data_IF_074529416233
#
_entry.id   IF_074529416233
#
_cell.length_a   1.000
_cell.length_b   1.000
_cell.length_c   1.000
_cell.angle_alpha   90.00
_cell.angle_beta   90.00
_cell.angle_gamma   90.00
#
_symmetry.space_group_name_H-M   'P 1'
#
loop_
_entity.id
_entity.type
_entity.pdbx_description
1 polymer ?
#
# COMPACT_ATOMS: atom_id res chain seq x y z
N UNK A 1 5.82 0.40 21.77
CA UNK A 1 6.98 0.90 21.12
C UNK A 1 7.62 2.14 21.80
N UNK A 2 6.80 3.17 22.89
CA UNK A 2 7.69 3.72 23.54
C UNK A 2 8.82 3.63 24.23
N UNK A 3 8.14 2.83 25.30
CA UNK A 3 9.08 2.33 25.96
C UNK A 3 10.40 1.27 25.49
N UNK A 4 10.04 0.78 24.69
CA UNK A 4 11.05 -0.13 23.86
C UNK A 4 12.09 0.85 23.20
N UNK A 5 11.48 2.27 22.28
CA UNK A 5 12.73 3.38 21.96
C UNK A 5 13.71 3.90 23.17
N UNK A 6 12.89 4.17 23.86
CA UNK A 6 13.40 5.24 25.57
C UNK A 6 14.63 3.89 25.76
N UNK A 7 14.50 2.51 26.22
CA UNK A 7 15.04 1.26 26.28
C UNK A 7 16.75 1.03 25.52
N UNK A 8 15.93 1.42 24.38
CA UNK A 8 17.36 1.68 23.46
C UNK A 8 18.40 2.54 23.07
N UNK A 9 18.05 3.59 23.35
CA UNK A 9 18.75 5.12 23.65
C UNK A 9 19.16 5.13 24.35
N UNK A 10 19.25 4.19 25.76
CA UNK A 10 19.58 4.37 27.06
C UNK A 10 21.35 4.01 26.76
N UNK A 11 22.26 3.95 27.69
CA UNK A 11 23.73 3.60 27.46
C UNK A 11 23.95 1.70 27.23
N UNK A 12 22.76 0.68 27.85
CA UNK A 12 22.60 -0.58 27.61
C UNK A 12 21.44 -0.83 26.18
N UNK A 13 21.76 0.30 25.78
CA UNK A 13 20.64 -0.03 24.47
C UNK A 13 21.34 -0.75 23.19
N UNK A 14 22.53 -0.68 23.21
CA UNK A 14 23.56 -1.57 22.08
C UNK A 14 23.63 -3.44 22.72
N UNK A 15 23.29 -3.54 23.90
CA UNK A 15 23.17 -4.53 24.39
C UNK A 15 22.10 -5.76 24.25
N UNK A 16 20.46 -4.34 24.24
CA UNK A 16 19.58 -4.77 24.20
C UNK A 16 19.16 -5.04 22.55
N UNK A 17 19.31 -4.47 21.91
CA UNK A 17 19.68 -4.67 20.27
C UNK A 17 20.33 -5.72 19.95
N UNK A 18 21.26 -5.97 20.66
CA UNK A 18 22.03 -7.76 20.74
C UNK A 18 21.33 -8.67 21.19
N UNK A 19 21.07 -8.49 22.44
CA UNK A 19 19.66 -9.51 22.79
C UNK A 19 18.75 -10.15 21.66
N UNK A 20 17.92 -9.11 21.58
CA UNK A 20 16.43 -8.90 20.73
C UNK A 20 16.70 -9.31 19.37
N UNK A 21 17.74 -9.13 18.42
CA UNK A 21 18.49 -9.77 17.11
C UNK A 21 19.17 -11.00 17.47
N UNK A 22 19.68 -11.51 18.67
CA UNK A 22 19.80 -12.62 18.84
C UNK A 22 18.80 -13.85 19.05
N UNK A 23 17.56 -13.47 19.65
CA UNK A 23 16.23 -13.96 19.80
C UNK A 23 15.85 -14.18 18.77
N UNK A 24 16.00 -13.09 17.61
CA UNK A 24 14.95 -12.77 16.62
C UNK A 24 15.85 -12.63 15.51
N UNK A 25 16.66 -12.69 14.71
CA UNK A 25 17.89 -13.19 13.97
C UNK A 25 17.34 -12.34 12.09
N UNK A 26 16.00 -12.34 12.35
CA UNK A 26 14.84 -12.17 11.04
C UNK A 26 14.16 -11.90 11.42
N UNK A 27 13.89 -10.33 11.13
CA UNK A 27 12.91 -9.14 10.83
C UNK A 27 11.80 -9.13 9.52
N UNK A 28 10.64 -9.32 9.84
CA UNK A 28 9.46 -9.03 8.91
C UNK A 28 8.81 -7.80 9.11
N UNK A 29 8.07 -6.55 8.72
CA UNK A 29 7.35 -5.43 8.89
C UNK A 29 6.60 -5.50 7.49
N UNK A 30 5.66 -6.07 7.99
CA UNK A 30 4.18 -5.64 7.10
C UNK A 30 3.20 -4.26 7.54
N UNK A 31 2.37 -3.63 6.10
CA UNK A 31 2.09 -2.58 6.62
C UNK A 31 3.19 -0.97 7.01
N UNK A 32 4.61 -1.77 6.11
CA UNK A 32 5.45 -0.49 6.21
C UNK A 32 5.18 1.10 6.24
N UNK A 33 4.02 1.23 5.15
CA UNK A 33 3.73 2.64 4.82
C UNK A 33 3.13 2.82 6.15
N UNK A 34 2.64 2.42 6.89
CA UNK A 34 1.80 2.87 7.62
C UNK A 34 3.03 3.10 9.53
N UNK A 35 4.23 2.87 8.82
CA UNK A 35 5.16 3.16 10.29
C UNK A 35 5.67 4.37 10.09
N UNK A 36 5.98 5.11 11.47
CA UNK A 36 6.26 6.45 12.01
C UNK A 36 7.92 6.40 12.01
N UNK A 37 8.58 7.71 12.23
CA UNK A 37 9.60 7.70 12.07
C UNK A 37 10.75 7.18 13.77
N UNK A 38 10.11 7.06 14.90
CA UNK A 38 10.13 6.35 15.83
C UNK A 38 10.43 4.83 15.64
N UNK A 39 9.26 4.30 15.25
CA UNK A 39 9.37 2.77 14.47
C UNK A 39 10.59 2.37 13.67
N UNK A 40 10.52 3.18 12.81
CA UNK A 40 11.75 2.82 12.17
C UNK A 40 13.55 3.37 12.96
N UNK A 41 13.40 3.88 13.62
CA UNK A 41 14.63 3.99 13.96
C UNK A 41 14.79 3.12 15.02
N UNK A 42 13.89 2.49 15.78
CA UNK A 42 13.85 1.01 16.56
C UNK A 42 14.42 -0.09 15.39
N UNK A 43 13.72 -0.27 14.87
CA UNK A 43 14.29 -1.33 13.68
C UNK A 43 15.33 -1.12 12.90
N UNK A 44 15.67 -0.04 12.72
CA UNK A 44 16.77 0.09 12.05
C UNK A 44 18.26 0.16 13.10
N UNK A 45 18.45 0.69 13.82
CA UNK A 45 19.10 0.43 15.60
C UNK A 45 19.31 -1.13 16.23
N UNK A 46 18.28 -1.84 16.00
CA UNK A 46 18.42 -3.29 15.86
C UNK A 46 18.89 -4.32 14.52
N UNK A 47 18.63 -3.83 13.20
CA UNK A 47 18.90 -5.12 12.23
C UNK A 47 19.94 -4.14 11.16
N UNK A 48 19.48 -2.77 11.00
CA UNK A 48 20.62 -2.03 10.03
C UNK A 48 22.10 -1.93 10.35
N UNK A 49 22.15 -0.97 11.69
CA UNK A 49 23.44 -0.79 12.42
C UNK A 49 24.43 -2.02 12.57
N UNK A 50 23.80 -2.90 12.72
CA UNK A 50 24.75 -3.90 13.39
C UNK A 50 24.48 -5.31 12.46
N UNK A 51 24.44 -5.30 11.23
CA UNK A 51 24.18 -6.09 10.21
C UNK A 51 25.03 -7.42 10.32
N UNK A 52 24.72 -8.87 10.60
CA UNK A 52 25.56 -9.77 10.42
C UNK A 52 25.14 -10.49 9.24
N UNK A 53 26.14 -11.57 8.69
CA UNK A 53 25.54 -12.86 7.60
C UNK A 53 24.41 -13.63 8.23
N UNK A 54 23.71 -13.58 9.35
CA UNK A 54 22.85 -14.59 9.94
C UNK A 54 22.07 -13.44 10.47
N UNK A 55 21.38 -12.59 10.08
CA UNK A 55 20.61 -11.32 9.88
C UNK A 55 19.74 -10.62 9.20
N UNK A 56 18.46 -10.26 9.13
CA UNK A 56 17.93 -9.97 8.28
C UNK A 56 16.91 -8.96 8.72
N UNK A 57 16.33 -8.59 7.38
CA UNK A 57 15.41 -7.09 7.91
C UNK A 57 14.68 -6.90 6.75
N UNK A 58 13.34 -7.46 6.77
CA UNK A 58 12.51 -7.29 5.42
C UNK A 58 11.44 -5.99 5.81
N UNK A 59 10.93 -5.21 4.66
CA UNK A 59 10.18 -4.26 5.15
C UNK A 59 8.75 -4.53 3.66
N UNK A 60 7.82 -4.65 3.85
CA UNK A 60 6.23 -5.16 3.22
C UNK A 60 5.98 -3.97 3.14
N UNK A 61 5.55 -2.97 2.28
CA UNK A 61 4.43 -2.22 2.25
C UNK A 61 3.88 -1.53 0.90
N UNK A 62 2.94 -1.16 1.04
CA UNK A 62 2.82 0.28 -0.22
C UNK A 62 2.93 1.44 -0.11
N UNK A 63 3.63 1.97 -0.73
CA UNK A 63 3.22 3.84 -0.45
C UNK A 63 2.25 4.35 -1.30
N UNK A 64 1.56 3.48 -1.88
CA UNK A 64 0.50 4.25 -2.72
C UNK A 64 -0.99 4.02 -2.03
N UNK A 65 -0.89 3.08 -0.92
CA UNK A 65 -1.79 2.71 0.60
C UNK A 65 -1.88 3.97 1.42
N UNK A 66 -0.62 4.41 1.32
CA UNK A 66 -0.01 5.35 2.70
C UNK A 66 -1.31 6.26 3.04
N UNK A 67 -2.36 6.51 3.44
CA UNK A 67 -3.63 7.31 3.65
C UNK A 67 -3.80 7.72 5.31
N UNK A 68 -3.00 7.02 5.76
CA UNK A 68 -2.80 7.64 7.26
C UNK A 68 -1.86 8.73 7.70
N UNK A 69 -2.07 9.71 7.13
CA UNK A 69 -0.78 10.98 7.01
C UNK A 69 -1.56 11.61 8.45
N UNK A 70 -2.67 11.91 8.56
CA UNK A 70 -3.54 12.56 9.87
C UNK A 70 -3.53 11.21 11.16
N UNK A 71 -2.67 10.23 11.26
CA UNK A 71 -2.29 9.84 12.30
C UNK A 71 -0.86 9.53 12.73
N UNK A 72 -0.04 9.84 11.92
CA UNK A 72 1.83 10.47 12.31
C UNK A 72 2.45 9.12 11.53
N UNK A 73 1.73 8.26 10.55
CA UNK A 73 2.39 7.35 9.85
C UNK A 73 3.22 8.84 9.01
N UNK A 74 4.12 8.83 8.63
CA UNK A 74 5.24 9.25 7.64
C UNK A 74 5.74 8.55 6.52
N UNK A 75 5.07 8.80 5.01
CA UNK A 75 5.00 8.45 3.98
C UNK A 75 6.80 8.49 3.87
N UNK A 76 7.44 10.07 4.60
CA UNK A 76 8.86 10.50 4.33
C UNK A 76 9.48 9.10 4.87
N UNK A 77 8.97 8.62 6.20
CA UNK A 77 9.90 7.18 6.84
C UNK A 77 9.63 6.36 5.93
N UNK A 78 8.61 5.63 4.81
CA UNK A 78 8.65 4.67 4.10
C UNK A 78 9.90 5.19 3.00
N UNK A 79 10.18 5.61 2.52
CA UNK A 79 10.41 6.31 1.29
C UNK A 79 11.89 6.53 1.90
N UNK A 80 12.31 7.34 2.92
CA UNK A 80 13.72 7.05 3.73
C UNK A 80 14.10 5.77 3.81
N UNK A 81 13.61 4.92 4.30
CA UNK A 81 13.72 3.44 4.17
C UNK A 81 14.05 2.64 3.25
N UNK A 82 13.07 3.13 2.29
CA UNK A 82 13.48 2.44 0.88
C UNK A 82 14.97 2.77 0.05
N UNK A 83 14.90 4.00 0.38
CA UNK A 83 16.08 4.97 0.13
C UNK A 83 17.17 3.82 0.92
N UNK A 84 17.44 3.65 1.49
CA UNK A 84 18.16 3.34 2.83
C UNK A 84 18.37 1.33 2.69
N UNK A 85 17.27 0.94 1.94
CA UNK A 85 17.51 -0.37 1.47
C UNK A 85 18.21 -1.14 0.45
N UNK A 86 18.95 -2.30 1.02
CA UNK A 86 20.13 -2.84 0.45
C UNK A 86 19.66 -3.69 -0.97
N UNK A 87 18.14 -3.79 -1.44
CA UNK A 87 17.32 -4.33 -2.62
C UNK A 87 15.89 -3.67 -1.99
N UNK A 88 15.53 -3.51 -3.16
CA UNK A 88 13.85 -3.46 -3.24
C UNK A 88 13.33 -4.44 -4.39
N UNK A 89 11.71 -4.82 -4.32
CA UNK A 89 11.36 -5.76 -5.13
C UNK A 89 9.75 -5.03 -5.20
N UNK A 90 9.04 -5.74 -6.40
CA UNK A 90 7.51 -4.78 -6.30
C UNK A 90 6.80 -6.22 -7.45
N UNK A 91 5.97 -6.35 -6.80
CA UNK A 91 5.26 -7.54 -6.92
C UNK A 91 4.30 -7.30 -7.76
N UNK A 92 4.44 -7.37 -8.89
CA UNK A 92 3.58 -7.09 -10.56
C UNK A 92 2.44 -7.97 -10.30
N UNK A 93 2.39 -8.95 -9.70
CA UNK A 93 1.17 -10.03 -9.76
C UNK A 93 0.00 -10.14 -8.80
N UNK A 94 -1.34 -9.45 -9.06
CA UNK A 94 -2.27 -9.41 -7.98
C UNK A 94 -2.84 -10.80 -8.22
N UNK A 95 -2.60 -11.38 -7.24
CA UNK A 95 -3.73 -12.62 -6.90
C UNK A 95 -4.83 -12.64 -6.09
N UNK A 96 -5.51 -11.66 -5.94
CA UNK A 96 -6.57 -12.08 -5.03
C UNK A 96 -7.74 -11.29 -5.94
N UNK A 97 -7.64 -10.07 -6.81
CA UNK A 97 -8.32 -9.84 -8.14
C UNK A 97 -8.74 -10.37 -9.36
N UNK A 98 -10.14 -10.82 -9.97
CA UNK A 98 -10.12 -11.13 -11.48
C UNK A 98 -9.70 -10.00 -12.06
N UNK A 99 -9.37 -10.46 -13.36
CA UNK A 99 -8.90 -10.07 -14.39
C UNK A 99 -9.02 -8.34 -14.80
N UNK A 100 -10.91 -8.11 -15.19
CA UNK A 100 -11.10 -7.33 -15.47
C UNK A 100 -11.13 -5.88 -13.99
N UNK A 101 -10.89 -6.58 -12.80
CA UNK A 101 -11.37 -5.61 -11.74
C UNK A 101 -9.70 -4.98 -11.69
N UNK A 102 -8.62 -5.37 -11.97
CA UNK A 102 -7.11 -5.47 -12.38
C UNK A 102 -6.93 -4.15 -13.44
N UNK A 103 -7.62 -4.56 -14.44
CA UNK A 103 -7.66 -3.75 -15.73
C UNK A 103 -8.17 -2.37 -15.24
N UNK A 104 -9.41 -2.70 -15.33
CA UNK A 104 -10.00 -1.54 -14.82
C UNK A 104 -9.36 -0.31 -13.95
N UNK A 105 -8.69 -0.74 -12.61
CA UNK A 105 -8.10 0.28 -12.07
C UNK A 105 -7.04 0.39 -12.63
N UNK A 106 -6.09 -0.47 -13.50
CA UNK A 106 -4.67 0.03 -14.13
C UNK A 106 -5.66 1.39 -15.13
N UNK A 107 -6.35 0.93 -15.65
CA UNK A 107 -7.02 2.42 -16.73
C UNK A 107 -7.27 3.68 -15.52
N UNK A 108 -7.86 3.64 -14.88
CA UNK A 108 -8.03 4.42 -14.06
C UNK A 108 -6.85 5.37 -13.10
N UNK A 109 -6.11 4.78 -12.77
CA UNK A 109 -5.05 5.19 -12.64
C UNK A 109 -3.79 5.53 -13.50
N UNK A 110 -4.26 5.75 -15.19
CA UNK A 110 -3.15 5.76 -16.15
C UNK A 110 -3.69 6.85 -16.41
N UNK A 111 -3.25 8.28 -15.14
CA UNK A 111 -3.05 9.34 -15.95
C UNK A 111 -1.76 10.11 -16.69
N UNK A 112 -1.66 11.42 -17.32
CA UNK A 112 -0.91 11.87 -18.18
C UNK A 112 0.24 12.15 -16.79
N UNK A 113 0.08 12.90 -15.90
CA UNK A 113 0.95 13.04 -14.52
C UNK A 113 0.41 12.13 -13.88
N UNK A 114 1.37 12.62 -12.49
CA UNK A 114 1.07 11.32 -11.48
C UNK A 114 -0.02 11.31 -10.11
N UNK A 115 -1.10 10.38 -10.37
CA UNK A 115 -2.20 10.37 -9.86
C UNK A 115 -1.85 10.42 -8.05
N UNK A 116 -0.71 10.20 -7.76
CA UNK A 116 -0.46 10.72 -6.48
C UNK A 116 0.19 12.12 -6.25
N UNK A 117 0.15 12.66 -4.19
CA UNK A 117 0.31 13.98 -4.33
C UNK A 117 1.77 13.84 -3.90
N UNK A 118 2.66 13.24 -4.53
CA UNK A 118 4.18 13.30 -4.66
C UNK A 118 4.60 12.47 -5.61
N UNK A 119 6.39 13.01 -5.99
CA UNK A 119 6.01 13.01 -7.91
C UNK A 119 6.84 11.23 -7.33
N UNK A 120 7.45 11.25 -6.14
CA UNK A 120 8.42 9.50 -5.53
C UNK A 120 7.46 8.50 -5.13
N UNK A 121 6.14 8.70 -5.78
CA UNK A 121 5.15 7.82 -5.51
C UNK A 121 4.42 7.42 -6.68
N UNK A 122 5.61 6.07 -7.57
CA UNK A 122 5.10 6.14 -8.93
C UNK A 122 3.28 4.76 -8.97
N UNK A 123 2.55 5.16 -10.13
CA UNK A 123 1.54 3.85 -10.51
C UNK A 123 2.12 2.91 -11.18
N UNK A 124 2.72 1.78 -11.24
CA UNK A 124 3.28 0.57 -11.36
C UNK A 124 1.58 -0.28 -12.57
N UNK A 125 1.20 -0.73 -13.53
CA UNK A 125 0.39 -1.26 -13.76
C UNK A 125 0.87 -3.00 -13.20
N UNK A 126 -0.15 -3.44 -12.77
CA UNK A 126 0.00 -4.62 -12.22
C UNK A 126 -1.03 -5.52 -13.27
N UNK A 127 -0.36 -7.26 -13.44
CA UNK A 127 -1.04 -8.11 -13.93
C UNK A 127 -1.91 -9.12 -12.92
N UNK A 128 -3.70 -9.65 -13.65
CA UNK A 128 -3.97 -10.37 -12.92
C UNK A 128 -3.44 -11.82 -12.73
N UNK A 129 -4.08 -12.86 -12.13
CA UNK A 129 -3.39 -14.13 -12.36
C UNK A 129 -4.87 -14.78 -13.03
N UNK A 130 -5.05 -15.20 -13.66
CA UNK A 130 -5.40 -16.19 -14.97
C UNK A 130 -6.69 -16.67 -14.49
N UNK A 131 -6.63 -17.77 -13.59
CA UNK A 131 -8.18 -18.98 -13.30
C UNK A 131 -8.74 -18.02 -12.37
N UNK A 132 -9.24 -16.59 -12.15
CA UNK A 132 -10.06 -16.60 -11.17
C UNK A 132 -11.64 -16.69 -11.47
N UNK A 133 -12.33 -17.09 -10.67
CA UNK A 133 -14.04 -17.16 -10.49
C UNK A 133 -14.42 -15.46 -11.04
N UNK A 134 -15.42 -15.88 -12.49
CA UNK A 134 -16.30 -14.97 -12.58
C UNK A 134 -17.44 -14.26 -11.57
N UNK A 135 -17.76 -13.58 -11.70
CA UNK A 135 -19.22 -12.81 -10.89
C UNK A 135 -19.97 -12.86 -11.95
N UNK A 136 -21.37 -14.02 -11.62
CA UNK A 136 -22.65 -13.58 -12.19
C UNK A 136 -23.60 -13.83 -11.12
N UNK A 137 -24.58 -12.87 -11.72
CA UNK A 137 -26.05 -12.72 -10.74
C UNK A 137 -27.23 -12.73 -11.65
N UNK A 138 -27.86 -13.47 -11.40
CA UNK A 138 -28.96 -14.48 -12.24
C UNK A 138 -28.67 -14.74 -13.39
N UNK A 139 -27.76 -15.53 -13.81
CA UNK A 139 -26.88 -16.59 -14.38
C UNK A 139 -26.13 -15.55 -15.73
N UNK A 140 -26.14 -14.24 -15.55
CA UNK A 140 -25.48 -12.71 -16.45
C UNK A 140 -24.37 -12.91 -15.74
N UNK A 141 -23.39 -12.34 -16.53
CA UNK A 141 -21.50 -12.48 -16.08
C UNK A 141 -21.80 -10.72 -15.47
N UNK A 142 -21.59 -10.55 -13.81
CA UNK A 142 -21.42 -9.10 -14.10
C UNK A 142 -20.40 -8.19 -13.85
N UNK A 143 -20.69 -6.84 -14.73
CA UNK A 143 -19.42 -5.98 -14.99
C UNK A 143 -18.30 -5.93 -13.76
N UNK A 144 -16.97 -5.86 -13.57
CA UNK A 144 -15.79 -5.69 -12.61
C UNK A 144 -16.46 -4.45 -11.72
N UNK A 145 -16.60 -2.94 -12.22
CA UNK A 145 -17.34 -1.97 -12.14
C UNK A 145 -18.83 -1.21 -12.51
N UNK A 146 -19.67 -1.23 -11.43
CA UNK A 146 -21.05 -0.05 -12.04
C UNK A 146 -21.03 1.08 -11.01
N UNK A 147 -20.86 2.22 -12.22
CA UNK A 147 -20.61 3.62 -11.52
C UNK A 147 -21.84 3.99 -11.81
N UNK A 148 -22.43 4.57 -10.63
CA UNK A 148 -23.94 5.53 -10.69
C UNK A 148 -23.41 7.04 -10.70
N UNK A 149 -23.67 7.94 -11.23
CA UNK A 149 -23.20 9.03 -11.06
C UNK A 149 -25.36 9.47 -10.76
N UNK A 150 -25.20 10.65 -9.97
CA UNK A 150 -26.31 11.63 -9.57
C UNK A 150 -25.97 12.97 -9.41
N UNK A 151 -26.81 13.55 -10.74
CA UNK A 151 -26.88 15.03 -10.62
C UNK A 151 -27.63 15.60 -9.13
N UNK A 152 -27.15 15.92 -8.02
CA UNK A 152 -27.47 16.64 -7.34
C UNK A 152 -28.04 17.82 -7.50
N UNK A 153 -28.93 18.05 -7.73
CA UNK A 153 -30.32 18.94 -7.69
C UNK A 153 -30.78 18.93 -5.99
N UNK A 154 -30.51 18.97 -4.94
CA UNK A 154 -30.93 19.10 -3.56
C UNK A 154 -32.51 18.26 -3.45
N UNK A 155 -32.14 16.99 -3.19
CA UNK A 155 -33.24 16.20 -3.13
C UNK A 155 -32.57 14.99 -2.61
N UNK A 156 -33.48 13.85 -1.44
CA UNK A 156 -33.08 13.19 -1.33
C UNK A 156 -32.69 12.11 -1.96
N UNK A 157 -31.88 10.61 -1.31
CA UNK A 157 -31.79 9.43 -2.29
C UNK A 157 -32.65 8.48 -1.53
N UNK A 158 -34.00 8.06 -2.64
CA UNK A 158 -34.91 7.09 -2.38
C UNK A 158 -34.23 6.03 -2.93
N UNK A 159 -33.66 4.68 -2.35
CA UNK A 159 -33.64 3.21 -3.30
C UNK A 159 -35.14 2.75 -3.61
N UNK A 160 -34.88 1.73 -4.61
CA UNK A 160 -33.98 2.07 -5.95
C UNK A 160 -34.81 1.49 -7.27
N UNK A 161 -34.78 2.72 -7.92
CA UNK A 161 -35.14 2.79 -9.30
C UNK A 161 -33.83 3.10 -10.36
N UNK A 162 -33.29 2.60 -10.91
CA UNK A 162 -32.01 1.94 -11.56
C UNK A 162 -32.05 3.52 -12.32
N UNK A 163 -30.83 4.41 -11.96
CA UNK A 163 -30.95 5.78 -12.74
C UNK A 163 -30.78 5.69 -13.95
N UNK A 164 -31.13 6.27 -15.13
CA UNK A 164 -31.41 6.00 -16.46
C UNK A 164 -29.95 6.26 -16.73
N UNK A 165 -29.70 5.63 -18.26
CA UNK A 165 -28.70 5.92 -18.41
C UNK A 165 -27.53 6.88 -19.42
N UNK A 166 -26.31 7.52 -18.46
CA UNK A 166 -26.07 8.50 -19.30
C UNK A 166 -24.82 8.01 -19.57
N UNK A 167 -24.92 8.25 -21.30
CA UNK A 167 -23.90 7.38 -22.39
C UNK A 167 -22.44 8.77 -21.83
N UNK A 168 -21.51 7.91 -21.66
CA UNK A 168 -20.13 9.28 -21.75
C UNK A 168 -19.81 8.52 -23.22
N UNK A 169 -19.56 9.31 -23.53
CA UNK A 169 -18.79 9.61 -25.45
C UNK A 169 -17.48 10.29 -24.81
N UNK A 170 -16.28 9.76 -24.80
CA UNK A 170 -15.47 10.31 -24.79
C UNK A 170 -14.85 10.78 -26.75
N UNK A 171 -15.22 11.83 -26.71
CA UNK A 171 -14.42 12.60 -27.69
C UNK A 171 -12.82 12.91 -28.15
N UNK A 172 -12.37 12.35 -28.19
CA UNK A 172 -10.75 13.01 -28.84
C UNK A 172 -11.05 13.35 -29.84
N UNK A 173 -10.69 14.62 -29.68
CA UNK A 173 -10.76 15.68 -31.56
C UNK A 173 -11.98 16.33 -31.67
#
# INVERSE_FOLDING_TARGET
MQLLCEALQNEQGDQLAEMIRFQYPFAMIDEFQDTDAQQYGIFSKIYRENQSNNTGFIMIGDPKQAIYRFRGADIFTYLKAADQADKRFNLMKNYRSEQRVVEGVNQLFDFPKSPFIYDNIEFTPVSARKDHRQFYLNGEQEPAYRFYLTEEKGGKLDKPSLPRLVRFQFNIG
#
